data_IF_189860781969
#
_entry.id   IF_189860781969
#
_cell.length_a   1.000
_cell.length_b   1.000
_cell.length_c   1.000
_cell.angle_alpha   90.00
_cell.angle_beta   90.00
_cell.angle_gamma   90.00
#
_symmetry.space_group_name_H-M   'P 1'
#
loop_
_entity.id
_entity.type
_entity.pdbx_description
1 polymer ?
#
# COMPACT_ATOMS: atom_id res chain seq x y z
N UNK A 1 24.63 -35.74 -47.29
CA UNK A 1 23.76 -34.63 -47.34
C UNK A 1 22.14 -35.16 -47.04
N UNK A 2 21.67 -35.27 -45.56
CA UNK A 2 20.33 -35.00 -45.40
C UNK A 2 20.54 -34.22 -43.79
N UNK A 3 20.99 -33.39 -43.64
CA UNK A 3 20.52 -31.97 -42.52
C UNK A 3 19.98 -30.98 -43.17
N UNK A 4 20.20 -30.91 -44.45
CA UNK A 4 19.33 -29.86 -44.63
C UNK A 4 17.73 -29.38 -43.87
N UNK A 5 16.71 -30.66 -44.11
CA UNK A 5 15.11 -30.65 -44.20
C UNK A 5 15.11 -30.53 -42.18
N UNK A 6 16.16 -30.84 -41.34
CA UNK A 6 15.90 -30.79 -40.36
C UNK A 6 16.75 -29.10 -39.62
N UNK A 7 17.35 -28.43 -40.47
CA UNK A 7 17.76 -27.34 -40.21
C UNK A 7 16.59 -26.11 -40.58
N UNK A 8 15.63 -26.32 -41.35
CA UNK A 8 14.68 -25.73 -42.02
C UNK A 8 13.40 -25.75 -41.14
N UNK A 9 13.09 -27.02 -40.19
CA UNK A 9 12.40 -27.44 -39.43
C UNK A 9 12.17 -26.69 -38.01
N UNK A 10 14.06 -26.64 -37.69
CA UNK A 10 14.13 -25.84 -36.59
C UNK A 10 13.72 -24.48 -36.90
N UNK A 11 13.98 -24.02 -38.31
CA UNK A 11 14.15 -22.49 -38.45
C UNK A 11 11.96 -22.22 -38.20
N UNK A 12 11.40 -23.27 -38.90
CA UNK A 12 10.38 -22.85 -38.61
C UNK A 12 9.33 -22.74 -37.19
N UNK A 13 10.05 -23.78 -36.69
CA UNK A 13 9.80 -23.77 -35.15
C UNK A 13 10.32 -22.75 -34.51
N UNK A 14 11.28 -22.59 -34.50
CA UNK A 14 11.78 -20.96 -33.80
C UNK A 14 11.28 -19.90 -34.31
N UNK A 15 11.16 -19.91 -35.48
CA UNK A 15 9.96 -18.52 -36.01
C UNK A 15 8.59 -18.50 -35.16
N UNK A 16 8.24 -19.79 -34.96
CA UNK A 16 6.71 -19.83 -34.86
C UNK A 16 7.02 -19.58 -33.33
N UNK A 17 7.99 -20.11 -32.21
CA UNK A 17 7.77 -19.74 -30.96
C UNK A 17 7.93 -18.72 -30.85
N UNK A 18 8.82 -17.26 -31.52
CA UNK A 18 9.16 -16.02 -31.30
C UNK A 18 7.80 -15.45 -31.67
N UNK A 19 6.60 -15.66 -32.65
CA UNK A 19 5.80 -15.36 -33.35
C UNK A 19 4.47 -15.06 -32.12
N UNK A 20 4.04 -16.38 -31.61
CA UNK A 20 3.50 -16.75 -30.76
C UNK A 20 3.85 -16.36 -29.55
N UNK A 21 4.76 -16.80 -28.75
CA UNK A 21 5.10 -17.03 -27.58
C UNK A 21 5.62 -15.37 -26.97
N UNK A 22 6.61 -14.98 -27.48
CA UNK A 22 6.99 -13.69 -27.24
C UNK A 22 5.53 -12.39 -27.39
N UNK A 23 4.64 -12.26 -28.11
CA UNK A 23 4.03 -11.75 -27.64
C UNK A 23 3.11 -11.85 -26.23
N UNK A 24 2.87 -12.98 -26.24
CA UNK A 24 1.99 -13.10 -25.34
C UNK A 24 3.14 -12.96 -23.39
N UNK A 25 4.03 -13.43 -23.82
CA UNK A 25 4.92 -12.54 -22.21
C UNK A 25 4.88 -11.27 -22.34
N UNK A 26 4.62 -10.56 -23.35
CA UNK A 26 4.75 -8.86 -23.60
C UNK A 26 3.58 -8.53 -22.73
N UNK A 27 2.74 -9.13 -23.20
CA UNK A 27 1.31 -8.84 -22.62
C UNK A 27 1.22 -9.14 -21.32
N UNK A 28 1.30 -10.46 -20.49
CA UNK A 28 1.65 -10.60 -19.04
C UNK A 28 2.41 -9.82 -18.51
N UNK A 29 3.39 -9.40 -18.79
CA UNK A 29 4.54 -8.45 -18.17
C UNK A 29 4.29 -6.79 -18.32
N UNK A 30 2.91 -7.14 -19.42
CA UNK A 30 2.40 -5.14 -19.50
C UNK A 30 1.08 -5.19 -18.44
N UNK A 31 0.25 -6.58 -18.43
CA UNK A 31 -0.74 -6.63 -17.47
C UNK A 31 -0.34 -6.45 -16.03
N UNK A 32 0.60 -7.38 -15.49
CA UNK A 32 1.25 -6.59 -13.91
C UNK A 32 1.65 -5.20 -13.94
N UNK A 33 1.87 -4.53 -14.55
CA UNK A 33 2.69 -3.03 -14.93
C UNK A 33 1.64 -2.25 -14.70
N UNK A 34 -0.11 -2.82 -15.36
CA UNK A 34 -0.66 -1.33 -15.23
C UNK A 34 -1.71 -1.93 -13.79
N UNK A 35 -1.63 -3.62 -13.72
CA UNK A 35 -2.05 -3.71 -12.28
C UNK A 35 -1.28 -2.90 -11.17
N UNK A 36 0.33 -2.65 -11.09
CA UNK A 36 0.91 -2.39 -10.34
C UNK A 36 0.27 -0.46 -10.00
N UNK A 37 0.79 -0.09 -10.89
CA UNK A 37 -0.14 1.78 -11.13
C UNK A 37 -1.17 1.81 -10.74
N UNK A 38 -2.35 0.83 -11.26
CA UNK A 38 -3.45 1.26 -10.70
C UNK A 38 -3.53 1.24 -9.11
N UNK A 39 -2.93 -0.58 -8.72
CA UNK A 39 -2.99 -0.40 -6.87
C UNK A 39 -2.18 1.13 -6.47
N UNK A 40 -1.31 1.30 -6.82
CA UNK A 40 -0.24 2.72 -6.61
C UNK A 40 -1.38 3.71 -6.23
N UNK A 41 -2.26 4.00 -7.16
CA UNK A 41 -3.07 4.91 -7.67
C UNK A 41 -3.97 5.13 -6.24
N UNK A 42 -5.14 4.03 -6.78
CA UNK A 42 -5.66 3.39 -5.54
C UNK A 42 -5.13 3.98 -4.24
N UNK A 43 -4.23 3.37 -3.69
CA UNK A 43 -3.51 3.89 -2.52
C UNK A 43 -3.23 5.05 -1.90
N UNK A 44 -2.86 5.58 -2.77
CA UNK A 44 -2.51 7.16 -2.72
C UNK A 44 -3.93 7.92 -2.92
N UNK A 45 -4.72 8.06 -3.35
CA UNK A 45 -5.92 8.13 -3.36
C UNK A 45 -6.90 8.10 -1.81
N UNK A 46 -6.54 7.31 -1.20
CA UNK A 46 -7.03 6.36 -0.33
C UNK A 46 -6.09 7.17 0.74
N UNK A 47 -4.79 6.95 0.98
CA UNK A 47 -3.98 7.71 1.61
C UNK A 47 -4.29 9.44 1.82
N UNK A 48 -4.60 10.05 0.83
CA UNK A 48 -4.94 11.32 0.77
C UNK A 48 -6.24 11.95 1.02
N UNK A 49 -7.21 11.21 0.52
CA UNK A 49 -8.72 11.40 1.66
C UNK A 49 -8.58 11.30 3.07
N UNK A 50 -7.66 9.84 3.55
CA UNK A 50 -7.94 9.46 5.09
C UNK A 50 -6.68 11.15 5.77
N UNK A 51 -5.75 11.59 5.07
CA UNK A 51 -5.15 13.06 5.67
C UNK A 51 -5.83 13.95 5.56
N UNK A 52 -6.79 13.99 4.45
CA UNK A 52 -7.42 15.45 4.35
C UNK A 52 -8.90 15.39 5.52
N UNK A 53 -8.95 14.78 5.14
CA UNK A 53 -10.27 14.12 6.22
C UNK A 53 -10.01 14.03 7.67
N UNK A 54 -9.21 13.19 7.91
CA UNK A 54 -8.33 13.38 9.76
C UNK A 54 -8.91 11.97 10.23
N UNK A 55 -9.68 11.35 9.41
CA UNK A 55 -10.15 10.12 10.31
C UNK A 55 -10.40 8.80 9.22
N UNK A 56 -10.82 7.90 9.83
CA UNK A 56 -11.31 6.91 8.51
C UNK A 56 -12.43 5.78 9.19
N UNK A 57 -13.02 5.79 8.08
CA UNK A 57 -14.52 5.51 8.47
C UNK A 57 -14.69 4.28 7.82
N UNK A 58 -15.73 3.14 8.20
CA UNK A 58 -16.14 1.90 7.83
C UNK A 58 -16.18 2.08 5.92
N UNK A 59 -16.72 2.79 5.45
CA UNK A 59 -17.32 3.09 4.31
C UNK A 59 -15.74 3.44 3.72
N UNK A 60 -15.34 4.13 4.37
CA UNK A 60 -13.82 4.79 3.44
C UNK A 60 -12.85 3.40 3.13
N UNK A 61 -12.78 2.80 4.17
CA UNK A 61 -11.90 1.60 4.38
C UNK A 61 -12.41 0.61 3.16
N UNK A 62 -13.50 -0.06 3.53
CA UNK A 62 -14.66 -0.87 2.50
C UNK A 62 -14.24 -0.70 1.31
N UNK A 63 -14.61 0.67 0.99
CA UNK A 63 -14.65 0.77 -0.62
C UNK A 63 -12.84 0.62 -1.21
N UNK A 64 -12.16 0.99 -0.61
CA UNK A 64 -10.64 1.17 -0.41
C UNK A 64 -10.24 -0.59 -1.08
N UNK A 65 -10.79 -1.11 0.26
CA UNK A 65 -10.38 -2.91 0.04
C UNK A 65 -11.57 -3.11 -1.38
N UNK A 66 -12.80 -3.20 -1.45
CA UNK A 66 -13.18 -3.03 -2.70
C UNK A 66 -12.63 -3.04 -3.99
N UNK A 67 -12.24 -1.77 -4.30
CA UNK A 67 -11.29 -1.40 -5.35
C UNK A 67 -9.70 -2.22 -5.19
N UNK A 68 -9.61 -2.02 -4.59
CA UNK A 68 -7.68 -3.50 -4.50
C UNK A 68 -8.58 -4.26 -4.57
N UNK A 69 -9.65 -5.64 -4.32
CA UNK A 69 -10.28 -6.70 -4.94
C UNK A 69 -10.38 -6.84 -6.19
N UNK A 70 -10.71 -5.64 -6.61
CA UNK A 70 -11.27 -5.45 -7.88
C UNK A 70 -9.90 -5.61 -8.90
N UNK A 71 -8.87 -5.56 -8.62
CA UNK A 71 -7.46 -6.09 -9.30
C UNK A 71 -7.37 -7.53 -9.71
N UNK A 72 -8.06 -8.48 -9.06
CA UNK A 72 -7.71 -9.84 -9.27
C UNK A 72 -6.77 -10.46 -8.56
N UNK A 73 -5.72 -9.84 -7.54
CA UNK A 73 -4.93 -10.29 -6.80
C UNK A 73 -5.58 -10.44 -5.09
N UNK A 74 -5.34 -11.34 -4.20
CA UNK A 74 -5.29 -11.44 -2.83
C UNK A 74 -4.02 -10.24 -2.42
N UNK A 75 -4.28 -9.37 -1.99
CA UNK A 75 -3.12 -8.58 -1.37
C UNK A 75 -3.30 -8.63 -0.29
N UNK A 76 -2.62 -8.44 1.05
CA UNK A 76 -2.53 -7.91 2.23
C UNK A 76 -2.01 -6.01 2.55
N UNK A 77 -2.58 -5.73 3.06
CA UNK A 77 -2.82 -4.49 3.41
C UNK A 77 -2.15 -4.20 4.63
N UNK A 78 -1.41 -3.29 4.75
CA UNK A 78 -1.08 -3.24 6.06
C UNK A 78 -1.31 -1.37 6.04
N UNK A 79 -2.16 -0.82 7.81
CA UNK A 79 -1.78 0.23 7.44
C UNK A 79 -1.57 1.05 9.17
N UNK A 80 -0.63 1.61 8.81
CA UNK A 80 0.28 2.22 10.23
C UNK A 80 0.25 3.67 10.32
N UNK A 81 -0.24 4.21 11.75
CA UNK A 81 -0.31 5.20 11.94
C UNK A 81 0.98 5.64 13.12
N UNK A 82 1.61 7.04 12.78
CA UNK A 82 3.20 7.28 13.34
C UNK A 82 2.37 8.60 14.17
N UNK A 83 2.23 8.79 15.39
CA UNK A 83 1.80 9.59 16.32
C UNK A 83 3.52 10.28 17.17
N UNK A 84 3.64 11.64 16.75
CA UNK A 84 4.67 12.26 17.63
C UNK A 84 4.20 12.36 19.06
N UNK A 85 4.73 11.77 20.10
CA UNK A 85 4.52 12.47 21.75
C UNK A 85 5.67 13.15 21.78
N UNK A 86 5.80 13.69 22.80
CA UNK A 86 6.19 14.72 23.83
C UNK A 86 6.34 13.75 24.98
N UNK A 87 7.40 13.96 25.71
CA UNK A 87 7.27 13.41 27.39
C UNK A 87 8.04 14.67 28.01
N UNK A 88 7.77 15.39 28.84
CA UNK A 88 9.22 16.01 30.00
C UNK A 88 9.96 15.11 30.76
N UNK A 89 10.95 15.96 30.20
CA UNK A 89 12.27 15.06 31.15
C UNK A 89 12.36 15.41 32.26
N UNK A 90 12.77 14.52 33.52
CA UNK A 90 12.50 14.77 34.79
C UNK A 90 13.80 14.23 35.54
N UNK A 91 14.92 14.88 35.81
CA UNK A 91 15.54 14.77 36.89
C UNK A 91 15.64 14.67 37.99
N UNK A 92 15.43 14.12 38.98
CA UNK A 92 15.27 13.77 40.87
C UNK A 92 13.62 14.24 41.33
N UNK A 93 12.96 14.02 40.37
CA UNK A 93 11.55 14.79 40.29
C UNK A 93 11.18 16.41 40.03
N UNK A 94 12.43 16.81 39.46
CA UNK A 94 12.53 18.43 38.72
C UNK A 94 12.20 18.16 37.62
N UNK A 95 11.52 19.27 36.94
CA UNK A 95 11.76 19.31 35.25
C UNK A 95 12.51 19.75 34.61
N UNK A 96 13.37 19.33 33.82
CA UNK A 96 14.87 19.80 33.22
C UNK A 96 14.60 20.82 32.18
N UNK A 97 13.52 21.41 31.70
CA UNK A 97 13.20 22.35 30.38
C UNK A 97 13.65 21.24 29.44
N UNK A 98 13.89 19.92 29.01
CA UNK A 98 13.86 18.99 27.78
C UNK A 98 12.79 18.20 27.75
N UNK A 99 12.59 18.44 26.48
CA UNK A 99 11.29 16.91 25.85
C UNK A 99 11.90 16.10 24.88
N UNK A 100 11.69 15.23 25.50
CA UNK A 100 12.25 14.04 24.53
C UNK A 100 10.76 13.46 23.71
N UNK A 101 10.88 14.08 22.52
CA UNK A 101 10.27 13.00 21.54
C UNK A 101 10.47 11.62 21.35
N UNK A 102 9.38 10.81 21.08
CA UNK A 102 9.07 9.56 20.42
C UNK A 102 8.09 9.39 19.85
N UNK A 103 7.81 8.29 18.96
CA UNK A 103 6.92 8.37 18.09
C UNK A 103 6.27 7.03 18.40
N UNK A 104 4.83 6.87 18.98
CA UNK A 104 4.29 6.10 18.85
C UNK A 104 3.48 5.48 17.33
N UNK A 105 3.71 4.19 17.57
CA UNK A 105 3.36 3.43 16.08
C UNK A 105 1.84 2.85 16.21
N UNK A 106 0.79 2.92 15.98
CA UNK A 106 -0.30 2.38 15.67
C UNK A 106 -0.18 1.06 14.31
N UNK A 107 -0.38 -0.12 14.56
CA UNK A 107 -0.94 -1.10 13.55
C UNK A 107 -1.83 -1.28 13.11
N UNK A 108 -2.00 -2.01 12.00
CA UNK A 108 -3.38 -2.18 11.56
C UNK A 108 -4.17 -3.13 12.21
N UNK A 109 -4.21 -3.78 13.29
CA UNK A 109 -5.11 -4.26 14.29
C UNK A 109 -5.52 -3.82 14.91
N UNK A 110 -5.00 -2.33 15.50
CA UNK A 110 -5.35 -1.72 16.34
C UNK A 110 -6.20 -0.56 15.36
N UNK A 111 -5.77 -0.32 14.42
CA UNK A 111 -6.63 0.69 13.70
C UNK A 111 -7.76 -0.12 13.11
N UNK A 112 -7.76 -0.92 12.68
CA UNK A 112 -8.60 -1.59 12.32
C UNK A 112 -10.35 -1.81 13.44
N UNK A 113 -9.88 -2.49 14.49
CA UNK A 113 -11.03 -2.64 15.88
C UNK A 113 -11.42 -0.91 15.92
N UNK A 114 -10.47 0.28 15.61
CA UNK A 114 -10.92 1.40 15.83
C UNK A 114 -11.92 2.02 14.59
N UNK A 115 -11.49 1.43 13.53
CA UNK A 115 -12.31 1.81 12.21
C UNK A 115 -13.73 0.92 12.41
N UNK A 116 -13.79 -0.11 12.94
CA UNK A 116 -15.11 -0.76 12.76
C UNK A 116 -15.68 -1.06 14.20
N UNK A 117 -15.80 0.39 15.47
CA UNK A 117 -16.39 0.51 16.25
C UNK A 117 -17.14 1.60 16.14
N UNK A 118 -18.24 2.01 16.69
CA UNK A 118 -19.44 3.05 16.25
C UNK A 118 -18.85 4.32 15.22
N UNK A 119 -17.82 4.65 16.54
CA UNK A 119 -17.55 6.19 16.35
C UNK A 119 -16.51 6.27 14.51
N UNK A 120 -16.03 5.39 14.45
CA UNK A 120 -14.69 5.53 13.53
C UNK A 120 -13.19 5.64 13.96
N UNK A 121 -12.22 5.66 13.13
CA UNK A 121 -11.06 5.94 13.60
C UNK A 121 -10.43 7.60 13.59
N UNK A 122 -10.41 8.16 14.77
CA UNK A 122 -9.95 9.46 14.60
C UNK A 122 -8.60 9.35 14.09
N UNK A 123 -7.81 9.72 13.36
CA UNK A 123 -6.50 10.48 13.31
C UNK A 123 -5.97 11.74 14.01
N UNK A 124 -4.29 11.49 14.65
CA UNK A 124 -3.77 12.53 15.66
C UNK A 124 -3.44 13.47 14.47
N UNK A 125 -3.95 15.00 14.42
CA UNK A 125 -3.35 15.96 13.55
C UNK A 125 -2.29 15.97 13.65
N UNK A 126 -1.32 16.11 12.70
CA UNK A 126 0.30 16.00 12.40
C UNK A 126 0.98 14.74 12.23
N UNK A 127 -0.23 13.46 13.31
CA UNK A 127 0.31 12.27 13.02
C UNK A 127 0.61 11.74 11.38
N UNK A 128 1.60 10.69 11.31
CA UNK A 128 2.08 10.05 9.85
C UNK A 128 1.25 8.98 9.60
N UNK A 129 0.38 8.76 8.53
CA UNK A 129 0.05 7.40 7.41
C UNK A 129 0.79 6.85 7.00
N UNK A 130 1.07 5.37 6.84
CA UNK A 130 1.48 4.80 5.98
C UNK A 130 0.63 3.89 5.92
N UNK A 131 0.50 3.45 4.53
CA UNK A 131 0.26 2.48 3.86
C UNK A 131 0.27 1.50 3.07
N UNK A 132 0.95 0.24 3.11
CA UNK A 132 1.52 -0.47 2.54
C UNK A 132 1.05 -1.56 1.80
N UNK A 133 0.54 -2.24 1.04
CA UNK A 133 0.13 -2.94 0.36
C UNK A 133 1.55 -3.97 -0.47
N UNK A 134 1.23 -5.52 0.22
CA UNK A 134 2.10 -6.74 0.15
C UNK A 134 1.43 -7.95 -1.42
N UNK A 135 2.02 -8.10 -2.06
CA UNK A 135 1.60 -9.01 -2.91
C UNK A 135 2.44 -10.42 -2.57
N UNK A 136 1.84 -11.70 -2.27
CA UNK A 136 2.97 -12.90 -2.03
C UNK A 136 4.07 -12.50 -0.70
N UNK A 137 4.07 -11.48 -0.12
CA UNK A 137 4.90 -11.18 1.13
C UNK A 137 6.12 -10.20 0.74
N UNK A 138 5.68 -10.08 -0.45
CA UNK A 138 7.12 -8.95 -1.24
C UNK A 138 5.98 -7.42 -0.99
N UNK A 139 7.06 -6.18 -0.71
CA UNK A 139 5.55 -4.87 -0.83
C UNK A 139 6.01 -4.60 -2.17
N UNK A 140 4.74 -4.06 -2.35
CA UNK A 140 4.43 -3.94 -3.43
C UNK A 140 4.27 -2.35 -3.61
N UNK A 141 3.84 -1.64 -2.94
CA UNK A 141 3.60 0.00 -2.88
C UNK A 141 3.24 0.21 -1.43
N UNK A 142 3.95 1.63 -1.20
CA UNK A 142 4.00 2.05 0.04
C UNK A 142 3.25 3.61 -0.29
N UNK A 143 2.53 4.16 0.16
CA UNK A 143 2.16 5.49 0.84
C UNK A 143 1.63 5.94 1.78
N UNK A 144 2.52 7.03 1.96
CA UNK A 144 2.71 7.74 3.50
C UNK A 144 2.07 9.10 3.09
N UNK A 145 1.33 9.57 4.33
CA UNK A 145 0.87 11.50 4.18
C UNK A 145 1.02 11.46 5.43
N UNK A 146 0.66 12.79 5.54
CA UNK A 146 0.46 13.81 6.94
C UNK A 146 -0.65 14.25 7.51
N UNK A 147 -1.56 13.69 8.50
CA UNK A 147 -2.93 14.05 8.73
C UNK A 147 -2.85 15.47 8.69
N UNK A 148 -3.78 16.29 7.76
CA UNK A 148 -3.83 17.84 7.85
C UNK A 148 -5.49 18.18 8.77
N UNK A 149 -6.45 17.06 8.14
CA UNK A 149 -7.56 17.33 8.60
C UNK A 149 -7.69 17.45 10.07
N UNK A 150 -9.45 17.66 10.32
CA UNK A 150 -9.42 18.22 11.72
C UNK A 150 -10.95 16.73 12.17
N UNK A 151 -10.38 15.98 12.46
CA UNK A 151 -11.75 15.12 12.99
C UNK A 151 -13.42 15.93 13.00
N UNK A 152 -14.50 15.44 12.49
CA UNK A 152 -15.48 15.84 13.27
C UNK A 152 -16.01 15.37 14.14
N UNK A 153 -15.70 16.10 15.42
CA UNK A 153 -16.86 15.86 16.98
C UNK A 153 -18.02 16.13 16.40
#
# INVERSE_FOLDING_TARGET
MTSEPLGMLADITAAIVIMFIFPLLCVNAMKERISDRYVHGITSQFTEAVCNKGYIDEELYEAFIAELAGTGNCRNVEITEHVPRYEPVYESGVFTGEVTEYEEILGTEELLTRIYSDDGCELARGAGISVEIYDGGLGLVRCSGMVKGRAKR
#
